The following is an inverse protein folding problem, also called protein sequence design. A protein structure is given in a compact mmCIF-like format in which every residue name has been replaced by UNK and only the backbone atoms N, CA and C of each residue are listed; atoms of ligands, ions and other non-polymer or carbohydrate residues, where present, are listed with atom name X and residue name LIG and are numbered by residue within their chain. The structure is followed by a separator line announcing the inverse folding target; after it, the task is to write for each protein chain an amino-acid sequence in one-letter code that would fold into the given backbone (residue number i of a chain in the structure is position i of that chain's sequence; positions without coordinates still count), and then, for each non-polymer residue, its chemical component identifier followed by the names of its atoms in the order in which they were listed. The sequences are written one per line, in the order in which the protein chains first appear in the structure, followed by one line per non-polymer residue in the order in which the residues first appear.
data_IF_608986096278
#
_entry.id   IF_608986096278
#
_cell.length_a   1.000
_cell.length_b   1.000
_cell.length_c   1.000
_cell.angle_alpha   90.00
_cell.angle_beta   90.00
_cell.angle_gamma   90.00
#
_symmetry.space_group_name_H-M   'P 1'
#
loop_
_entity.id
_entity.type
_entity.pdbx_description
1 polymer ?
#
# COMPACT_ATOMS: atom_id res chain seq x y z
N UNK A 1 17.04 -1.09 15.78
CA UNK A 1 16.68 -2.89 14.47
C UNK A 1 17.20 -3.96 15.64
N UNK A 2 17.40 -4.12 16.73
CA UNK A 2 17.52 -5.43 17.38
C UNK A 2 16.48 -6.07 18.32
N UNK A 3 15.27 -6.00 17.60
CA UNK A 3 14.32 -6.24 17.81
C UNK A 3 13.52 -5.85 20.09
N UNK A 4 14.61 -4.78 20.27
CA UNK A 4 14.23 -4.64 21.58
C UNK A 4 13.02 -3.16 21.72
N UNK A 5 12.16 -3.64 22.51
CA UNK A 5 11.01 -2.00 22.50
C UNK A 5 11.54 -1.57 23.16
N UNK A 6 11.70 -0.31 22.88
CA UNK A 6 12.54 1.04 23.48
C UNK A 6 11.38 1.67 23.96
N UNK A 7 9.83 1.97 24.04
CA UNK A 7 8.68 2.32 23.89
C UNK A 7 7.41 1.54 23.75
N UNK A 8 6.87 1.85 24.78
CA UNK A 8 4.83 0.95 24.51
C UNK A 8 4.20 1.96 24.62
N UNK A 9 3.33 1.69 24.51
CA UNK A 9 1.79 2.49 24.42
C UNK A 9 0.74 1.81 23.97
N UNK A 10 -0.32 1.07 24.69
CA UNK A 10 -1.79 0.63 23.82
C UNK A 10 -1.06 -0.23 22.73
N UNK A 11 -0.13 -0.71 22.79
CA UNK A 11 0.57 -1.77 21.97
C UNK A 11 -0.71 -2.96 21.29
N UNK A 12 -1.37 -3.09 22.09
CA UNK A 12 -1.92 -4.52 21.51
C UNK A 12 -3.17 -3.90 20.91
N UNK A 13 -4.17 -2.81 21.53
CA UNK A 13 -5.18 -2.14 21.28
C UNK A 13 -5.81 -1.97 19.76
N UNK A 14 -6.62 -2.85 19.51
CA UNK A 14 -7.59 -2.81 18.51
C UNK A 14 -7.53 -1.70 17.33
N UNK A 15 -7.30 -1.14 16.59
CA UNK A 15 -6.92 0.42 15.48
C UNK A 15 -7.46 -0.22 14.50
N UNK A 16 -8.24 0.93 13.80
CA UNK A 16 -8.54 0.76 12.01
C UNK A 16 -6.89 1.12 11.58
N UNK A 17 -6.41 0.44 10.28
CA UNK A 17 -5.37 0.43 10.26
C UNK A 17 -5.23 2.07 9.29
N UNK A 18 -6.34 2.32 8.57
CA UNK A 18 -6.34 3.28 7.00
C UNK A 18 -5.62 2.50 6.35
N UNK A 19 -5.07 3.50 5.19
CA UNK A 19 -4.00 3.88 4.88
C UNK A 19 -3.01 2.79 4.74
N UNK A 20 -2.20 2.84 6.27
CA UNK A 20 -1.40 1.72 6.83
C UNK A 20 -1.42 0.16 6.04
N UNK A 21 -2.71 -0.13 6.14
CA UNK A 21 -3.15 -1.75 5.19
C UNK A 21 -2.10 -1.86 3.85
N UNK A 22 -2.29 -0.87 3.26
CA UNK A 22 -1.14 -0.83 1.70
C UNK A 22 0.21 -1.45 2.14
N UNK A 23 0.76 -1.50 3.59
CA UNK A 23 2.17 -2.07 3.41
C UNK A 23 1.77 -3.62 3.03
N UNK A 24 1.14 -4.36 3.57
CA UNK A 24 0.28 -6.16 3.32
C UNK A 24 -0.07 -5.72 1.86
N UNK A 25 -0.79 -4.97 1.63
CA UNK A 25 -1.13 -4.97 -0.27
C UNK A 25 0.61 -5.26 -1.07
N UNK A 26 1.04 -4.12 -0.47
CA UNK A 26 2.99 -4.28 -1.03
C UNK A 26 3.33 -5.62 -0.96
N UNK A 27 3.27 -6.24 0.57
CA UNK A 27 3.59 -7.60 0.43
C UNK A 27 3.21 -8.33 -0.20
N UNK A 28 2.20 -8.69 -0.43
CA UNK A 28 1.58 -9.68 -1.27
C UNK A 28 1.87 -9.19 -2.99
N UNK A 29 1.60 -8.30 -3.18
CA UNK A 29 2.18 -7.99 -4.70
C UNK A 29 3.33 -8.26 -5.07
N UNK A 30 4.43 -7.99 -4.33
CA UNK A 30 5.75 -8.43 -4.31
C UNK A 30 6.21 -9.90 -4.18
N UNK A 31 5.35 -10.50 -3.17
CA UNK A 31 5.43 -11.98 -3.35
C UNK A 31 4.81 -13.00 -4.90
N UNK A 32 4.05 -11.91 -5.35
CA UNK A 32 3.08 -12.69 -5.88
C UNK A 32 3.59 -12.40 -7.61
N UNK A 33 4.03 -11.23 -7.63
CA UNK A 33 4.82 -10.36 -9.17
C UNK A 33 6.07 -10.67 -9.53
N UNK A 34 6.77 -11.67 -10.16
CA UNK A 34 8.32 -12.10 -9.90
C UNK A 34 9.09 -10.89 -11.06
N UNK A 35 7.81 -9.83 -11.68
CA UNK A 35 9.21 -9.30 -12.34
C UNK A 35 8.40 -8.07 -12.28
N UNK A 36 8.38 -7.03 -11.40
CA UNK A 36 7.72 -5.97 -11.33
C UNK A 36 7.52 -4.74 -12.24
N UNK A 37 8.68 -4.76 -12.50
CA UNK A 37 9.64 -3.65 -13.95
C UNK A 37 8.90 -4.00 -15.70
N UNK A 38 8.64 -5.07 -15.63
CA UNK A 38 8.31 -6.03 -17.04
C UNK A 38 6.48 -6.46 -16.92
N UNK A 39 6.30 -6.81 -15.93
CA UNK A 39 4.73 -6.75 -15.84
C UNK A 39 3.75 -6.06 -16.10
N UNK A 40 2.97 -6.15 -16.64
CA UNK A 40 1.76 -5.21 -17.38
C UNK A 40 -0.01 -5.69 -16.88
N UNK A 41 0.07 -4.89 -15.75
CA UNK A 41 -1.38 -4.98 -15.71
C UNK A 41 -2.95 -4.26 -16.08
N UNK A 42 -3.47 -5.00 -16.99
CA UNK A 42 -4.57 -4.26 -17.58
C UNK A 42 -5.51 -3.13 -16.27
N UNK A 43 -5.73 -1.81 -17.17
CA UNK A 43 -6.49 -1.20 -15.87
C UNK A 43 -8.32 -1.44 -16.45
N UNK A 44 -8.81 -1.81 -15.97
CA UNK A 44 -10.26 -2.11 -15.82
C UNK A 44 -11.27 -1.23 -15.03
N UNK A 45 -12.27 -0.24 -16.08
CA UNK A 45 -13.06 0.69 -15.36
C UNK A 45 -14.13 0.07 -14.25
N UNK A 46 -14.46 -1.36 -14.48
CA UNK A 46 -15.09 -1.97 -13.41
C UNK A 46 -14.67 -1.87 -12.04
N UNK A 47 -13.10 -2.51 -12.02
CA UNK A 47 -12.22 -2.26 -10.29
C UNK A 47 -12.54 -0.84 -10.28
N UNK A 48 -12.37 0.20 -10.53
CA UNK A 48 -12.50 1.54 -10.60
C UNK A 48 -13.15 2.31 -10.11
N UNK A 49 -14.97 1.37 -10.30
CA UNK A 49 -15.87 1.76 -10.24
C UNK A 49 -16.72 1.86 -8.48
N UNK A 50 -15.91 1.05 -8.02
CA UNK A 50 -16.04 0.44 -6.33
C UNK A 50 -16.10 1.54 -5.29
N UNK A 51 -14.81 2.54 -6.04
CA UNK A 51 -14.43 3.50 -5.30
C UNK A 51 -14.92 4.79 -5.15
N UNK A 52 -16.04 5.10 -6.22
CA UNK A 52 -16.55 6.33 -6.73
C UNK A 52 -17.68 6.80 -5.15
N UNK A 53 -17.49 7.75 -5.48
CA UNK A 53 -18.16 8.61 -3.53
C UNK A 53 -17.60 8.17 -2.39
N UNK A 54 -16.90 7.44 -2.57
CA UNK A 54 -15.93 6.82 -1.71
C UNK A 54 -15.29 7.91 -0.88
N UNK A 55 -14.59 9.20 -1.24
CA UNK A 55 -13.62 9.78 -0.41
C UNK A 55 -12.25 9.27 -0.82
N UNK A 56 -12.05 8.24 -1.22
CA UNK A 56 -10.94 7.74 -1.47
C UNK A 56 -9.59 8.68 -1.96
N UNK A 57 -8.54 8.22 -1.53
CA UNK A 57 -7.53 9.20 -2.16
C UNK A 57 -7.12 8.10 -3.46
N UNK A 58 -6.72 8.96 -4.76
CA UNK A 58 -6.60 8.39 -5.94
C UNK A 58 -5.51 8.72 -6.48
N UNK A 59 -4.59 8.11 -7.39
CA UNK A 59 -3.56 7.71 -8.04
C UNK A 59 -3.51 8.52 -9.43
N UNK A 60 -4.88 8.88 -9.62
CA UNK A 60 -5.23 8.99 -11.85
C UNK A 60 -5.07 7.42 -12.33
N UNK A 61 -5.02 6.73 -11.59
CA UNK A 61 -4.70 4.94 -12.51
C UNK A 61 -6.34 4.74 -13.48
N UNK A 62 -7.07 5.89 -13.36
CA UNK A 62 -8.58 6.03 -14.19
C UNK A 62 -7.98 6.30 -15.46
N UNK A 63 -6.69 7.59 -15.80
CA UNK A 63 -6.48 7.68 -17.20
C UNK A 63 -5.65 6.86 -18.02
N UNK A 64 -5.55 5.63 -17.53
CA UNK A 64 -5.21 4.28 -18.07
C UNK A 64 -6.01 3.38 -18.12
N UNK A 65 -7.51 3.48 -18.00
CA UNK A 65 -8.64 2.69 -18.56
C UNK A 65 -8.55 1.95 -20.01
N UNK A 66 -8.16 0.76 -19.86
CA UNK A 66 -8.71 -0.17 -21.49
C UNK A 66 -7.16 0.40 -22.18
N UNK A 67 -5.67 0.19 -20.99
CA UNK A 67 -4.41 0.30 -21.02
C UNK A 67 -3.94 -0.61 -20.08
N UNK A 68 -2.58 -0.76 -20.03
CA UNK A 68 -2.14 -0.96 -18.79
C UNK A 68 -1.00 -0.77 -18.23
N UNK A 69 -0.95 -0.60 -16.65
CA UNK A 69 0.56 -0.09 -16.04
C UNK A 69 0.98 -1.47 -16.10
N UNK A 70 2.53 -0.83 -15.61
CA UNK A 70 3.47 -1.72 -14.86
C UNK A 70 3.00 -1.91 -13.40
N UNK A 71 3.66 -3.69 -12.95
CA UNK A 71 3.56 -3.48 -11.81
C UNK A 71 4.43 -2.63 -11.02
N UNK A 72 5.26 -1.92 -10.99
CA UNK A 72 6.44 -1.35 -10.28
C UNK A 72 5.52 0.51 -10.73
N UNK A 73 5.09 0.79 -11.43
CA UNK A 73 4.15 2.09 -11.36
C UNK A 73 2.87 1.96 -10.56
N UNK A 74 2.22 0.91 -10.38
CA UNK A 74 1.28 0.56 -9.40
C UNK A 74 1.57 0.62 -7.96
N UNK A 75 2.82 -0.28 -7.99
CA UNK A 75 3.25 -0.02 -6.37
C UNK A 75 3.98 1.65 -6.48
N UNK A 76 4.44 2.38 -6.86
CA UNK A 76 4.63 3.97 -6.60
C UNK A 76 3.11 4.71 -6.67
N UNK A 77 1.96 4.40 -6.97
CA UNK A 77 1.10 4.83 -7.50
C UNK A 77 -0.04 4.60 -6.08
N UNK A 78 0.64 2.96 -5.43
CA UNK A 78 -0.10 2.81 -4.27
C UNK A 78 0.51 3.85 -3.09
N UNK A 79 1.86 3.80 -2.87
CA UNK A 79 2.65 3.84 -1.83
C UNK A 79 2.69 5.82 -1.66
N UNK A 80 3.28 6.37 -2.82
CA UNK A 80 3.30 7.89 -2.56
C UNK A 80 2.26 8.30 -2.43
N UNK A 81 1.25 8.67 -3.37
CA UNK A 81 0.04 9.53 -3.04
C UNK A 81 -0.74 8.94 -2.33
N UNK A 82 -0.62 7.37 -1.49
CA UNK A 82 -1.46 6.74 -0.99
C UNK A 82 -2.94 6.42 -1.87
N UNK A 83 -2.48 6.34 -3.10
CA UNK A 83 -3.79 5.90 -4.34
C UNK A 83 -4.53 4.00 -3.93
N UNK A 84 -5.83 4.59 -3.44
CA UNK A 84 -6.51 3.07 -3.45
C UNK A 84 -6.57 2.18 -4.59
N UNK A 85 -6.64 3.34 -6.10
CA UNK A 85 -7.27 2.80 -7.30
C UNK A 85 -6.09 1.78 -7.62
N UNK A 86 -4.85 2.12 -7.13
CA UNK A 86 -3.45 1.21 -7.76
C UNK A 86 -3.64 0.23 -6.88
N UNK A 87 -4.15 0.03 -5.45
CA UNK A 87 -4.34 -0.95 -4.70
C UNK A 87 -5.10 -2.04 -4.69
N UNK A 88 -6.95 -1.34 -5.42
CA UNK A 88 -7.56 -2.45 -5.81
C UNK A 88 -7.18 -2.96 -7.11
N UNK A 89 -6.35 -1.79 -7.92
CA UNK A 89 -6.29 -2.96 -9.41
C UNK A 89 -4.92 -4.07 -9.35
N UNK A 90 -3.98 -3.69 -8.37
CA UNK A 90 -3.17 -4.70 -8.16
C UNK A 90 -3.94 -6.14 -7.16
N UNK A 91 -4.59 -5.57 -6.49
CA UNK A 91 -5.57 -6.85 -6.07
C UNK A 91 -6.15 -7.56 -6.63
N UNK A 92 -7.24 -7.02 -7.89
CA UNK A 92 -7.84 -7.74 -8.72
C UNK A 92 -6.59 -8.68 -9.61
N UNK A 93 -5.84 -8.05 -9.97
CA UNK A 93 -4.78 -8.47 -11.04
C UNK A 93 -4.36 -9.97 -10.19
N UNK A 94 -4.21 -10.07 -9.11
CA UNK A 94 -3.39 -11.01 -8.05
C UNK A 94 -4.73 -12.01 -7.65
N UNK A 95 -6.03 -11.46 -7.58
CA UNK A 95 -6.90 -11.69 -6.62
C UNK A 95 -7.73 -12.75 -8.35
N UNK A 96 -7.20 -13.25 -8.92
CA UNK A 96 -7.67 -13.35 -10.75
C UNK A 96 -9.12 -13.05 -11.08
N UNK A 97 -9.05 -11.37 -10.51
CA UNK A 97 -10.52 -10.90 -10.94
C UNK A 97 -11.50 -10.71 -9.87
N UNK A 98 -10.82 -11.46 -8.64
CA UNK A 98 -11.90 -11.73 -7.31
C UNK A 98 -10.82 -10.84 -6.14
N UNK A 99 -11.55 -9.76 -6.22
CA UNK A 99 -10.94 -9.32 -4.74
C UNK A 99 -10.72 -9.79 -3.19
N UNK A 100 -11.95 -10.72 -3.25
CA UNK A 100 -11.57 -11.45 -1.67
C UNK A 100 -10.69 -12.47 -1.69
N UNK A 101 -9.83 -12.81 -2.84
CA UNK A 101 -8.94 -13.46 -2.77
C UNK A 101 -7.53 -13.35 -2.20
N UNK A 102 -7.81 -11.93 -2.73
CA UNK A 102 -6.54 -11.21 -2.39
C UNK A 102 -6.94 -10.80 -0.94
N UNK A 103 -7.82 -10.44 0.03
CA UNK A 103 -8.13 -10.40 0.81
C UNK A 103 -7.63 -11.32 1.47
N UNK A 104 -7.88 -12.68 1.22
CA UNK A 104 -7.44 -13.92 1.70
C UNK A 104 -6.23 -13.91 1.58
N UNK A 105 -5.18 -13.56 0.83
CA UNK A 105 -3.94 -13.54 0.84
C UNK A 105 -3.67 -12.78 1.66
N UNK A 106 -4.10 -11.84 2.09
CA UNK A 106 -3.74 -10.82 2.97
C UNK A 106 -3.83 -11.26 4.60
N UNK A 107 -4.82 -11.92 4.82
CA UNK A 107 -5.07 -12.49 6.05
C UNK A 107 -4.13 -14.15 6.50
N UNK A 108 -3.94 -14.87 5.19
CA UNK A 108 -2.90 -15.65 5.97
C UNK A 108 -1.89 -15.21 5.81
N UNK A 109 -1.04 -13.91 4.94
CA UNK A 109 0.41 -13.49 5.18
C UNK A 109 -0.04 -13.03 6.56
N UNK A 110 -0.92 -12.74 7.25
CA UNK A 110 -0.78 -12.17 8.81
C UNK A 110 -0.44 -12.79 9.44
N UNK A 111 -1.49 -14.23 9.36
CA UNK A 111 -1.47 -14.94 10.78
C UNK A 111 0.53 -15.56 10.32
N UNK A 112 0.50 -15.96 8.87
CA UNK A 112 2.17 -16.15 8.87
C UNK A 112 3.21 -15.16 9.72
N UNK A 113 2.95 -14.02 9.73
CA UNK A 113 3.94 -12.85 10.33
C UNK A 113 3.31 -12.87 12.00
N UNK A 114 2.59 -13.60 12.45
CA UNK A 114 2.39 -14.01 13.56
C UNK A 114 1.42 -12.82 14.18
N UNK A 115 0.56 -12.15 13.66
CA UNK A 115 -0.24 -10.89 13.81
C UNK A 115 -1.62 -11.93 14.10
N UNK A 116 -1.69 -11.90 15.33
CA UNK A 116 -3.00 -12.49 16.28
C UNK A 116 -3.70 -11.72 16.66
N UNK A 117 -4.08 -10.27 16.38
CA UNK A 117 -4.86 -9.18 16.75
C UNK A 117 -5.49 -8.13 14.99
N UNK A 118 -4.95 -8.96 14.11
CA UNK A 118 -5.16 -8.44 12.58
C UNK A 118 -5.49 -9.05 12.06
N UNK A 119 -7.13 -8.11 11.21
CA UNK A 119 -7.96 -8.66 10.01
C UNK A 119 -8.35 -7.66 8.95
N UNK A 120 -7.66 -8.14 8.08
CA UNK A 120 -8.13 -7.41 6.28
C UNK A 120 -9.42 -7.48 5.84
N UNK A 121 -9.87 -6.56 5.58
CA UNK A 121 -11.71 -6.71 4.86
C UNK A 121 -11.54 -5.72 3.48
N UNK A 122 -10.22 -5.51 2.88
CA UNK A 122 -10.13 -4.65 1.54
C UNK A 122 -8.49 -4.07 1.65
N UNK A 123 -8.08 -4.19 0.54
CA UNK A 123 -6.38 -3.94 -0.10
C UNK A 123 -6.13 -2.49 0.46
N UNK A 124 -6.96 -1.52 0.59
CA UNK A 124 -6.50 0.24 0.72
C UNK A 124 -6.85 0.27 2.02
N UNK A 125 -7.53 0.35 3.12
CA UNK A 125 -8.04 0.27 3.78
C UNK A 125 -8.77 1.34 4.49
N UNK A 126 -10.28 1.43 3.70
CA UNK A 126 -11.34 2.02 3.52
C UNK A 126 -12.00 1.14 4.74
N UNK A 127 -12.40 2.34 5.78
CA UNK A 127 -13.38 2.10 6.94
C UNK A 127 -13.86 0.72 7.01
N UNK A 128 -13.97 -0.22 7.60
CA UNK A 128 -14.75 -1.45 7.86
C UNK A 128 -14.84 -1.96 9.26
N UNK A 129 -16.24 -1.85 10.32
CA UNK A 129 -15.63 -3.00 11.11
C UNK A 129 -15.14 -3.62 11.84
N UNK A 130 -14.66 -4.70 10.59
CA UNK A 130 -14.05 -6.01 10.42
C UNK A 130 -12.49 -5.63 9.99
N UNK A 131 -12.04 -4.33 9.33
CA UNK A 131 -10.78 -4.20 9.07
C UNK A 131 -9.98 -3.15 10.74
N UNK A 132 -9.26 -4.57 10.77
CA UNK A 132 -8.76 -3.95 12.15
C UNK A 132 -6.77 -4.45 12.49
N UNK A 133 -6.16 -3.32 13.03
CA UNK A 133 -5.16 -3.99 13.30
C UNK A 133 -4.36 -3.67 14.94
N UNK A 134 -3.35 -4.15 15.31
CA UNK A 134 -2.71 -3.45 16.24
C UNK A 134 -1.09 -2.69 16.01
N UNK A 135 -0.95 -1.86 16.97
CA UNK A 135 0.68 -1.21 16.75
C UNK A 135 1.37 -2.52 16.83
N UNK A 136 1.82 -3.31 17.46
CA UNK A 136 2.35 -4.51 17.76
C UNK A 136 2.61 -5.27 16.07
N UNK A 137 1.04 -5.38 15.78
CA UNK A 137 0.86 -6.28 14.26
C UNK A 137 1.37 -5.67 13.46
N UNK A 138 1.24 -4.09 12.94
CA UNK A 138 1.47 -3.59 12.33
C UNK A 138 3.02 -3.29 12.35
N UNK A 139 4.05 -3.69 13.30
CA UNK A 139 5.26 -3.63 13.54
C UNK A 139 6.27 -4.48 12.83
N UNK A 140 5.79 -5.83 13.37
CA UNK A 140 5.98 -7.36 12.61
C UNK A 140 5.65 -7.10 11.01
N UNK A 141 4.40 -6.71 10.28
CA UNK A 141 4.28 -6.28 9.16
C UNK A 141 5.16 -5.28 8.53
N UNK A 142 5.57 -4.13 9.39
CA UNK A 142 6.43 -3.21 8.31
C UNK A 142 7.57 -3.79 8.90
N UNK A 143 8.34 -4.63 9.56
CA UNK A 143 9.64 -4.56 9.89
C UNK A 143 9.49 -6.35 8.44
N UNK A 144 8.90 -6.85 8.48
CA UNK A 144 8.53 -7.99 6.93
C UNK A 144 8.52 -7.17 5.67
N UNK A 145 8.06 -6.25 5.55
CA UNK A 145 7.91 -5.07 4.42
C UNK A 145 9.23 -4.58 3.99
N UNK A 146 10.09 -4.21 4.92
CA UNK A 146 11.85 -3.41 5.25
C UNK A 146 12.40 -4.45 4.88
N UNK A 147 12.52 -5.94 4.38
CA UNK A 147 13.23 -6.73 3.85
C UNK A 147 12.91 -7.73 2.51
N UNK A 148 11.75 -6.70 2.02
CA UNK A 148 11.24 -6.86 0.04
C UNK A 148 12.22 -6.14 -0.29
N UNK A 149 12.22 -6.74 -2.07
CA UNK A 149 13.03 -5.27 -2.89
C UNK A 149 12.26 -3.97 -2.55
N UNK A 150 12.62 -3.17 -3.21
CA UNK A 150 12.08 -1.83 -3.66
C UNK A 150 11.52 -1.01 -2.37
N UNK A 151 11.08 -1.59 -1.48
CA UNK A 151 9.95 -1.03 -0.63
C UNK A 151 10.72 0.28 0.44
N UNK A 152 11.72 0.37 0.87
CA UNK A 152 12.82 1.36 1.21
C UNK A 152 12.77 2.35 0.00
N UNK A 153 12.95 2.23 -1.10
CA UNK A 153 12.92 3.02 -2.17
C UNK A 153 11.34 3.53 -2.43
N UNK A 154 10.47 3.05 -2.22
CA UNK A 154 9.32 3.39 -2.98
C UNK A 154 8.58 3.94 -1.98
N UNK A 155 8.97 3.96 -0.47
CA UNK A 155 8.03 4.57 0.63
C UNK A 155 9.22 6.13 1.22
N UNK A 156 10.76 6.12 0.72
CA UNK A 156 11.50 7.16 0.30
C UNK A 156 11.22 8.40 -0.75
N UNK A 157 10.31 7.87 -2.04
CA UNK A 157 10.19 8.87 -3.04
C UNK A 157 9.13 9.75 -2.82
N UNK A 158 10.12 10.85 -3.34
CA UNK A 158 8.76 12.35 -3.08
C UNK A 158 8.25 12.28 -4.31
N UNK A 159 8.16 12.45 -5.20
CA UNK A 159 7.95 12.10 -6.60
C UNK A 159 8.08 11.02 -7.55
N UNK A 160 7.07 10.68 -8.30
CA UNK A 160 7.65 9.69 -8.99
C UNK A 160 6.57 10.15 -10.19
N UNK A 161 6.90 9.55 -11.83
CA UNK A 161 6.46 9.95 -13.05
C UNK A 161 6.21 8.26 -13.30
N UNK A 162 4.82 8.00 -13.88
CA UNK A 162 4.57 6.69 -14.09
C UNK A 162 4.65 6.24 -15.77
N UNK A 163 5.02 5.85 -15.93
CA UNK A 163 4.83 5.72 -17.92
C UNK A 163 4.08 5.77 -18.56
N UNK A 164 4.37 7.08 -19.23
CA UNK A 164 3.40 7.32 -20.34
C UNK A 164 2.60 9.16 -19.59
N UNK A 165 2.95 9.06 -18.46
CA UNK A 165 2.30 10.05 -17.68
C UNK A 165 2.94 11.70 -17.54
N UNK A 166 1.91 12.74 -17.80
CA UNK A 166 2.44 14.06 -17.54
C UNK A 166 3.02 14.39 -16.00
N UNK A 167 2.34 14.05 -15.08
CA UNK A 167 1.95 14.66 -14.08
C UNK A 167 2.75 13.41 -13.09
N UNK A 168 3.14 13.58 -12.22
CA UNK A 168 3.94 13.51 -11.29
C UNK A 168 3.28 12.54 -9.83
N UNK A 169 3.39 12.10 -9.24
CA UNK A 169 2.88 11.84 -8.33
C UNK A 169 3.51 12.23 -6.92
N UNK A 170 2.91 12.92 -5.90
CA UNK A 170 3.82 13.32 -4.66
C UNK A 170 3.45 12.71 -3.68
N UNK A 171 4.62 12.25 -2.90
CA UNK A 171 4.37 11.72 -1.40
C UNK A 171 3.34 12.28 -0.58
N UNK A 172 2.85 11.96 0.20
CA UNK A 172 1.59 12.43 1.70
C UNK A 172 3.07 12.29 2.69
N UNK A 173 3.26 11.95 2.39
CA UNK A 173 5.24 11.94 4.06
C UNK A 173 5.62 13.47 3.61
N UNK A 174 4.84 14.65 4.06
CA UNK A 174 5.89 15.69 4.58
C UNK A 174 7.26 15.94 5.13
N UNK A 175 7.67 14.51 5.64
CA UNK A 175 8.98 14.30 6.87
C UNK A 175 10.05 14.46 5.37
N UNK A 176 10.03 13.66 4.38
CA UNK A 176 10.61 13.20 3.82
C UNK A 176 11.02 14.42 2.16
N UNK A 177 9.87 14.98 2.18
CA UNK A 177 9.66 16.23 1.49
C UNK A 177 9.96 17.35 1.60
N UNK A 178 11.20 17.49 1.15
CA UNK A 178 11.77 19.20 1.46
C UNK A 178 11.37 20.01 0.96
N UNK A 179 10.48 20.73 0.47
CA UNK A 179 9.57 21.52 0.07
C UNK A 179 8.65 21.31 0.85
N UNK A 180 7.82 20.47 1.46
CA UNK A 180 6.85 20.78 2.28
C UNK A 180 7.05 20.50 3.73
N UNK A 181 7.97 19.69 3.93
CA UNK A 181 8.40 19.28 5.69
C UNK A 181 8.64 20.29 6.30
N UNK A 182 9.46 21.19 5.76
CA UNK A 182 9.82 22.47 6.49
C UNK A 182 11.06 22.17 7.53
N UNK A 183 10.93 22.70 8.68
CA UNK A 183 12.13 22.76 9.51
C UNK A 183 11.81 20.84 10.39
N UNK A 184 10.83 20.02 9.94
CA UNK A 184 10.90 18.82 10.03
C UNK A 184 11.26 17.94 9.37
N UNK A 185 11.68 18.35 8.33
CA UNK A 185 12.83 17.76 7.20
C UNK A 185 13.68 17.38 7.50
N UNK A 186 14.15 18.11 8.63
CA UNK A 186 16.00 17.87 8.70
C UNK A 186 16.27 17.17 9.97
N UNK A 187 15.09 16.86 10.94
CA UNK A 187 14.91 15.74 12.13
C UNK A 187 14.57 14.99 11.75
N UNK A 188 14.57 13.85 10.47
CA UNK A 188 14.34 12.92 9.98
C UNK A 188 14.39 12.43 8.49
N UNK A 189 15.02 13.21 7.78
CA UNK A 189 15.48 12.90 6.65
C UNK A 189 16.99 12.36 6.74
#
# INVERSE_FOLDING_TARGET
RQGQTVYEKDADSKRYPASTTKIMTYIIAVENIADLDNTKIPIKQSVLDVLKNTGSSLANVENHVGKSMTAIDLLYSMMVPSGNDAAMVLADYIGEGNVDNFVKLMNEKAKELGCENTHFANPDGLHDPDHYTTARDMYKITTYALTLPRFEEITNTCTYTCDGDDTALVTTNYLIDANRGGEYYYMYA
#
